data_IF_796281390713
#
_entry.id   IF_796281390713
#
_cell.length_a   1.000
_cell.length_b   1.000
_cell.length_c   1.000
_cell.angle_alpha   90.00
_cell.angle_beta   90.00
_cell.angle_gamma   90.00
#
_symmetry.space_group_name_H-M   'P 1'
#
loop_
_entity.id
_entity.type
_entity.pdbx_description
1 polymer ?
#
# COMPACT_ATOMS: atom_id res chain seq x y z
N UNK A 1 8.12 5.44 22.79
CA UNK A 1 7.48 6.19 22.20
C UNK A 1 5.78 5.44 21.64
N UNK A 2 4.77 6.25 21.54
CA UNK A 2 3.76 5.46 21.32
C UNK A 2 3.79 5.72 19.52
N UNK A 3 3.51 4.34 19.42
CA UNK A 3 3.36 4.38 17.82
C UNK A 3 1.81 3.44 17.66
N UNK A 4 1.24 4.57 16.42
CA UNK A 4 0.20 3.54 15.95
C UNK A 4 0.66 2.60 15.19
N UNK A 5 0.51 1.42 14.92
CA UNK A 5 0.68 0.50 13.28
C UNK A 5 -0.41 0.73 12.30
N UNK A 6 -0.37 0.75 11.92
CA UNK A 6 -1.79 0.74 10.52
C UNK A 6 -1.14 -0.27 9.57
N UNK A 7 -2.53 -0.74 9.12
CA UNK A 7 -2.71 -1.96 8.31
C UNK A 7 -3.77 -1.71 7.68
N UNK A 8 -4.49 -2.67 7.00
CA UNK A 8 -5.30 -2.99 6.06
C UNK A 8 -6.14 -3.98 6.61
N UNK A 9 -7.59 -3.74 7.11
CA UNK A 9 -8.58 -4.27 7.45
C UNK A 9 -9.52 -5.14 6.50
N UNK A 10 -8.74 -6.11 6.17
CA UNK A 10 -9.46 -7.38 5.21
C UNK A 10 -10.44 -7.94 5.43
N UNK A 11 -10.66 -8.04 6.66
CA UNK A 11 -11.41 -8.84 7.45
C UNK A 11 -12.77 -9.05 6.64
N UNK A 12 -13.40 -8.02 6.39
CA UNK A 12 -14.68 -7.00 5.43
C UNK A 12 -14.62 -8.28 4.05
N UNK A 13 -13.02 -8.61 3.74
CA UNK A 13 -13.12 -9.23 2.05
C UNK A 13 -13.57 -10.39 2.11
N UNK A 14 -14.37 -11.32 0.70
CA UNK A 14 -14.73 -12.48 0.46
C UNK A 14 -13.77 -13.25 -0.34
N UNK A 15 -12.90 -14.26 0.12
CA UNK A 15 -11.97 -15.01 -0.58
C UNK A 15 -12.68 -15.36 -1.91
N UNK A 16 -11.86 -15.23 -3.12
CA UNK A 16 -12.39 -16.00 -4.67
C UNK A 16 -13.13 -14.85 -5.48
N UNK A 17 -13.44 -14.15 -4.98
CA UNK A 17 -13.63 -12.26 -5.92
C UNK A 17 -12.51 -11.89 -6.45
N UNK A 18 -12.68 -11.18 -8.13
CA UNK A 18 -11.90 -10.62 -8.48
C UNK A 18 -10.88 -9.90 -8.34
N UNK A 19 -11.33 -9.04 -6.89
CA UNK A 19 -10.12 -8.28 -6.74
C UNK A 19 -8.88 -9.17 -5.50
N UNK A 20 -7.80 -9.24 -5.91
CA UNK A 20 -6.80 -9.79 -5.88
C UNK A 20 -6.73 -10.02 -3.66
N UNK A 21 -6.78 -11.32 -3.53
CA UNK A 21 -6.55 -11.77 -1.83
C UNK A 21 -5.22 -11.11 -1.59
N UNK A 22 -5.79 -10.20 -0.54
CA UNK A 22 -4.51 -9.87 0.60
C UNK A 22 -5.10 -10.55 1.55
N UNK A 23 -4.09 -11.88 1.67
CA UNK A 23 -4.38 -13.06 3.01
C UNK A 23 -3.82 -12.18 4.54
N UNK A 24 -2.66 -11.33 4.13
CA UNK A 24 -1.80 -11.29 4.91
C UNK A 24 -1.92 -9.63 5.59
N UNK A 25 -2.91 -9.01 6.12
CA UNK A 25 -3.58 -8.19 6.54
C UNK A 25 -4.16 -8.00 7.81
N UNK A 26 -4.32 -8.96 8.50
CA UNK A 26 -5.26 -8.91 9.76
C UNK A 26 -4.34 -8.67 10.89
N UNK A 27 -5.15 -8.50 12.31
CA UNK A 27 -4.44 -7.87 13.13
C UNK A 27 -3.50 -9.08 13.97
N UNK A 28 -3.45 -10.66 13.53
CA UNK A 28 -2.71 -11.78 13.82
C UNK A 28 -1.69 -11.35 12.89
N UNK A 29 -1.10 -11.47 11.18
CA UNK A 29 -0.26 -10.98 10.49
C UNK A 29 0.52 -9.71 11.25
N UNK A 30 -0.01 -8.90 11.93
CA UNK A 30 0.62 -8.29 12.40
C UNK A 30 1.41 -8.24 13.48
N UNK A 31 1.18 -9.03 14.36
CA UNK A 31 1.65 -9.91 15.89
C UNK A 31 3.00 -9.85 16.14
N UNK A 32 3.80 -10.28 14.37
CA UNK A 32 5.28 -10.14 14.80
C UNK A 32 6.05 -8.58 14.69
N UNK A 33 5.41 -7.86 13.98
CA UNK A 33 5.68 -6.71 13.87
C UNK A 33 5.68 -5.95 15.69
N UNK A 34 4.57 -6.30 15.54
CA UNK A 34 3.97 -5.55 17.43
C UNK A 34 4.98 -6.23 18.34
N UNK A 35 5.48 -7.32 18.71
CA UNK A 35 6.29 -7.81 19.16
C UNK A 35 7.47 -7.67 19.62
N UNK A 36 7.91 -7.21 18.30
CA UNK A 36 9.41 -6.67 18.04
C UNK A 36 9.46 -5.20 18.63
N UNK A 37 8.60 -4.51 17.84
CA UNK A 37 8.47 -3.00 17.94
C UNK A 37 8.49 -2.56 20.18
N UNK A 38 7.49 -3.68 20.54
CA UNK A 38 6.89 -3.65 22.35
C UNK A 38 8.77 -4.23 22.56
N UNK A 39 9.46 -4.68 22.04
CA UNK A 39 10.42 -5.64 22.70
C UNK A 39 11.39 -4.37 22.75
N UNK A 40 11.85 -3.13 21.44
CA UNK A 40 11.93 -2.90 21.87
C UNK A 40 11.96 -1.09 22.46
N UNK A 41 10.66 -0.94 22.97
CA UNK A 41 10.52 -0.42 23.91
C UNK A 41 9.47 0.49 23.86
N UNK A 42 8.64 0.30 22.37
CA UNK A 42 7.50 1.18 22.21
C UNK A 42 6.53 0.86 22.95
N UNK A 43 5.43 1.79 23.18
CA UNK A 43 3.83 1.46 23.16
C UNK A 43 3.50 1.31 21.69
N UNK A 44 2.75 0.02 20.96
CA UNK A 44 2.12 -0.17 20.03
C UNK A 44 0.38 0.18 20.30
N UNK A 45 -0.27 0.49 18.96
CA UNK A 45 -1.76 0.58 19.08
C UNK A 45 -1.94 0.07 17.89
N UNK A 46 -2.12 -1.46 17.50
CA UNK A 46 -2.47 -1.90 16.29
C UNK A 46 -3.82 -1.20 15.82
N UNK A 47 -4.12 -0.51 14.14
CA UNK A 47 -5.53 0.14 14.00
C UNK A 47 -5.18 -0.48 12.61
N UNK A 48 -6.10 -1.18 12.42
CA UNK A 48 -6.83 -1.92 10.78
C UNK A 48 -7.42 -0.97 10.11
N UNK A 49 -7.54 -0.58 8.91
CA UNK A 49 -8.33 -0.02 8.19
C UNK A 49 -8.69 -0.06 6.80
N UNK A 50 -10.47 0.53 6.75
CA UNK A 50 -10.69 0.30 5.01
C UNK A 50 -10.65 1.97 5.14
N UNK A 51 -11.10 1.87 3.58
CA UNK A 51 -11.11 2.96 3.02
C UNK A 51 -12.16 3.92 3.74
N UNK A 52 -13.49 3.33 4.10
CA UNK A 52 -14.21 3.83 4.69
C UNK A 52 -14.20 4.31 5.86
N UNK A 53 -12.78 3.85 6.55
CA UNK A 53 -12.24 4.33 8.22
C UNK A 53 -10.84 5.43 8.19
N UNK A 54 -10.57 5.64 6.81
CA UNK A 54 -9.45 6.50 6.52
C UNK A 54 -9.65 7.70 7.27
N UNK A 55 -10.94 8.34 7.06
CA UNK A 55 -11.20 9.99 7.73
C UNK A 55 -11.16 9.85 8.67
N UNK A 56 -11.74 9.33 9.45
CA UNK A 56 -11.64 8.99 10.78
C UNK A 56 -10.45 8.74 11.73
N UNK A 57 -9.32 8.36 11.27
CA UNK A 57 -8.14 8.27 11.30
C UNK A 57 -7.73 9.27 12.15
N UNK A 58 -7.56 10.92 12.23
CA UNK A 58 -6.73 11.85 12.75
C UNK A 58 -6.85 11.81 14.43
N UNK A 59 -8.37 11.63 14.45
CA UNK A 59 -8.66 11.57 16.00
C UNK A 59 -8.03 10.53 16.98
N UNK A 60 -8.07 9.49 16.27
CA UNK A 60 -7.71 8.20 16.91
C UNK A 60 -6.21 7.89 16.78
N UNK A 61 -5.42 8.58 16.09
CA UNK A 61 -3.96 8.98 16.64
C UNK A 61 -3.06 10.34 17.58
N UNK A 62 -4.78 10.92 18.21
CA UNK A 62 -3.85 12.19 19.42
C UNK A 62 -3.02 11.46 20.06
N UNK A 63 -1.72 12.08 20.34
CA UNK A 63 -0.46 10.97 21.21
C UNK A 63 0.31 10.43 20.60
N UNK A 64 0.29 9.82 20.00
CA UNK A 64 0.84 9.39 18.93
C UNK A 64 2.41 9.98 18.69
N UNK A 65 3.47 9.60 18.80
CA UNK A 65 4.54 10.18 18.60
C UNK A 65 4.62 9.70 17.01
N UNK A 66 4.00 8.68 16.23
CA UNK A 66 4.74 8.22 15.08
C UNK A 66 3.74 7.61 14.35
N UNK A 67 3.56 6.89 13.24
CA UNK A 67 3.28 5.70 12.80
C UNK A 67 3.62 5.16 12.26
N UNK A 68 3.45 3.35 12.25
CA UNK A 68 4.14 2.73 11.73
C UNK A 68 3.02 2.05 10.85
N UNK A 69 3.57 2.69 9.37
CA UNK A 69 2.28 2.00 8.10
C UNK A 69 2.74 0.98 7.50
N UNK A 70 1.53 0.12 7.45
CA UNK A 70 2.11 -1.23 6.73
C UNK A 70 0.83 -1.04 5.98
N UNK A 71 -0.07 -0.44 5.82
CA UNK A 71 -1.15 -0.35 4.71
C UNK A 71 -0.66 -0.42 3.13
N UNK A 72 -0.99 -1.80 2.62
CA UNK A 72 -0.67 -1.67 1.37
C UNK A 72 -1.77 -2.04 0.15
N UNK A 73 -1.59 -1.72 -1.07
CA UNK A 73 -2.80 -2.04 -1.84
C UNK A 73 -3.95 -1.20 -1.88
N UNK A 74 -4.54 -1.46 -3.50
CA UNK A 74 -5.74 -0.87 -3.69
C UNK A 74 -6.84 -2.03 -3.49
N UNK A 75 -7.49 -1.89 -2.61
CA UNK A 75 -8.67 -2.74 -2.73
C UNK A 75 -10.04 -3.02 -3.25
N UNK A 76 -10.69 -3.37 -3.20
CA UNK A 76 -12.00 -3.63 -3.54
C UNK A 76 -13.21 -2.33 -2.69
N UNK A 77 -12.60 -1.69 -1.58
CA UNK A 77 -13.04 -0.94 -0.96
C UNK A 77 -12.32 0.51 -1.35
N UNK A 78 -11.42 0.67 -2.11
CA UNK A 78 -10.61 1.94 -2.15
C UNK A 78 -9.27 1.72 -2.21
N UNK A 79 -8.66 2.96 -2.14
CA UNK A 79 -6.84 3.15 -2.17
C UNK A 79 -6.47 2.93 -0.89
N UNK A 80 -6.57 2.06 0.09
CA UNK A 80 -6.03 2.69 1.58
C UNK A 80 -4.83 2.75 1.59
N UNK A 81 -4.07 2.04 0.73
CA UNK A 81 -2.28 1.57 0.34
C UNK A 81 -1.85 3.60 0.44
N UNK A 82 -2.04 4.01 -1.02
CA UNK A 82 -1.94 5.47 -0.68
C UNK A 82 -2.49 6.37 0.06
N UNK A 83 -4.29 6.50 0.39
CA UNK A 83 -4.73 7.05 1.48
C UNK A 83 -4.29 7.49 2.53
N UNK A 84 -3.15 6.48 3.06
CA UNK A 84 -3.02 6.42 4.71
C UNK A 84 -1.93 7.45 4.76
N UNK A 85 -0.81 7.11 3.80
CA UNK A 85 0.32 8.40 3.95
C UNK A 85 0.02 9.76 3.72
N UNK A 86 -1.18 9.84 2.17
CA UNK A 86 -1.15 10.93 1.62
C UNK A 86 -2.16 11.69 3.26
N UNK A 87 -3.07 10.96 4.24
CA UNK A 87 -3.79 11.55 5.43
C UNK A 87 -2.46 12.04 6.35
N UNK A 88 -1.27 11.30 6.60
CA UNK A 88 -0.62 11.36 7.31
C UNK A 88 0.25 13.07 7.08
N UNK A 89 0.52 12.62 5.95
CA UNK A 89 1.52 14.29 5.15
C UNK A 89 0.30 14.91 5.54
N UNK A 90 -0.91 15.25 5.22
CA UNK A 90 -1.49 16.63 5.73
C UNK A 90 -1.97 16.83 6.67
N UNK A 91 -1.83 16.02 7.93
CA UNK A 91 -2.17 16.15 9.40
C UNK A 91 -0.71 16.49 10.01
N UNK A 92 0.36 16.56 8.98
CA UNK A 92 1.67 16.75 9.64
C UNK A 92 2.23 15.77 10.68
N UNK A 93 1.80 14.48 10.83
CA UNK A 93 2.02 13.13 11.66
C UNK A 93 3.18 12.28 11.03
N UNK A 94 4.39 12.06 11.80
CA UNK A 94 5.30 11.27 11.33
C UNK A 94 4.97 9.96 11.05
N UNK A 95 5.47 9.25 10.08
CA UNK A 95 5.30 7.66 9.57
C UNK A 95 6.58 7.57 8.80
N UNK A 96 6.43 5.93 8.88
CA UNK A 96 7.54 5.09 8.08
C UNK A 96 6.80 5.12 6.56
N UNK A 97 7.94 4.59 5.68
CA UNK A 97 7.58 4.19 4.52
C UNK A 97 7.88 5.66 3.34
N UNK A 98 6.95 5.71 2.47
CA UNK A 98 6.67 6.60 1.21
C UNK A 98 5.94 7.21 1.67
N UNK A 99 6.23 8.88 0.85
CA UNK A 99 5.15 9.59 0.76
C UNK A 99 3.91 8.84 -0.25
N UNK A 100 3.10 9.59 -0.02
CA UNK A 100 1.71 9.27 -0.98
C UNK A 100 1.99 9.55 -2.79
N UNK A 101 3.06 10.72 -2.76
CA UNK A 101 3.10 10.86 -4.77
C UNK A 101 4.69 9.57 -4.84
N UNK A 102 5.31 9.04 -3.95
CA UNK A 102 6.33 7.77 -4.01
C UNK A 102 5.32 6.60 -4.54
N UNK A 103 3.96 6.91 -3.79
CA UNK A 103 3.80 4.84 -3.44
C UNK A 103 2.79 5.27 -4.80
N UNK A 104 1.73 6.09 -5.36
CA UNK A 104 1.33 6.64 -6.46
C UNK A 104 2.05 5.91 -7.76
N UNK A 105 3.25 6.59 -7.84
CA UNK A 105 3.92 6.60 -8.69
C UNK A 105 4.85 5.39 -8.78
N UNK A 106 4.32 4.45 -7.50
CA UNK A 106 5.25 2.64 -7.75
C UNK A 106 4.35 1.81 -8.04
N UNK A 107 3.09 1.95 -7.79
CA UNK A 107 2.06 1.23 -7.81
C UNK A 107 1.90 0.98 -9.23
N UNK A 108 1.71 2.08 -9.95
CA UNK A 108 1.29 2.17 -11.70
C UNK A 108 2.75 1.29 -12.49
N UNK A 109 2.90 0.29 -12.67
CA UNK A 109 3.98 -0.70 -13.37
C UNK A 109 4.64 0.36 -14.73
N UNK A 110 3.25 0.91 -15.42
CA UNK A 110 3.38 1.94 -16.70
C UNK A 110 4.32 2.76 -16.10
N UNK A 111 3.86 3.95 -15.28
CA UNK A 111 4.34 4.97 -14.92
C UNK A 111 5.75 5.01 -14.05
N UNK A 112 5.57 3.64 -13.32
CA UNK A 112 7.31 3.54 -13.14
C UNK A 112 8.37 3.17 -13.67
N UNK A 113 7.80 2.07 -14.55
CA UNK A 113 9.11 2.28 -15.50
C UNK A 113 9.07 3.51 -16.67
N UNK A 114 8.31 4.33 -16.97
CA UNK A 114 9.12 5.62 -17.41
C UNK A 114 9.55 6.30 -17.03
N UNK A 115 9.49 6.05 -15.76
CA UNK A 115 10.51 7.19 -14.64
C UNK A 115 11.64 6.71 -14.78
N UNK A 116 11.68 4.96 -14.36
CA UNK A 116 13.33 4.09 -14.45
C UNK A 116 14.14 4.56 -15.79
N UNK A 117 13.22 4.44 -16.60
CA UNK A 117 13.99 4.32 -17.76
C UNK A 117 14.46 5.49 -18.30
N UNK A 118 13.90 6.64 -17.76
CA UNK A 118 13.94 8.19 -17.85
C UNK A 118 15.36 8.55 -17.24
N UNK A 119 15.36 8.16 -15.96
CA UNK A 119 16.62 8.31 -15.17
C UNK A 119 17.70 7.00 -15.25
N UNK A 120 17.95 6.59 -16.74
CA UNK A 120 18.82 5.53 -16.77
C UNK A 120 19.26 4.05 -16.65
N UNK A 121 18.02 4.04 -15.65
CA UNK A 121 17.49 2.78 -14.85
C UNK A 121 17.07 1.51 -15.79
N UNK A 122 17.92 0.16 -16.18
CA UNK A 122 17.89 0.12 -16.91
C UNK A 122 16.44 -1.15 -16.23
N UNK A 123 15.23 -1.38 -17.40
CA UNK A 123 14.43 -2.23 -17.30
C UNK A 123 14.22 -3.14 -17.91
N UNK A 124 13.00 -4.28 -18.00
CA UNK A 124 12.84 -5.37 -19.03
C UNK A 124 11.80 -4.54 -19.90
N UNK A 125 12.21 -4.90 -21.20
CA UNK A 125 11.35 -4.59 -22.23
C UNK A 125 10.06 -4.90 -22.15
N UNK A 126 9.09 -4.26 -22.53
CA UNK A 126 7.63 -4.45 -22.24
C UNK A 126 6.41 -3.43 -22.75
N UNK A 127 5.71 -3.77 -22.88
CA UNK A 127 4.59 -2.58 -23.13
C UNK A 127 3.04 -2.64 -22.26
N UNK A 128 2.31 -1.64 -22.04
CA UNK A 128 1.47 -1.57 -21.42
C UNK A 128 0.16 -0.91 -22.51
N UNK A 129 -0.89 -2.15 -22.49
CA UNK A 129 -2.01 -1.63 -23.20
C UNK A 129 -3.02 -1.11 -22.36
N UNK A 130 -4.25 -0.31 -22.53
CA UNK A 130 -4.87 0.27 -22.49
C UNK A 130 -6.48 -0.30 -22.57
N UNK A 131 -6.43 -1.15 -23.41
CA UNK A 131 -7.76 -1.83 -23.33
C UNK A 131 -7.19 -3.48 -24.28
N UNK A 132 -8.17 -4.73 -24.30
CA UNK A 132 -8.08 -5.19 -25.00
C UNK A 132 -7.81 -5.38 -26.57
N UNK A 133 -8.38 -4.72 -27.26
CA UNK A 133 -8.65 -4.08 -28.93
C UNK A 133 -7.43 -3.81 -28.78
N UNK A 134 -6.64 -2.65 -27.91
CA UNK A 134 -4.99 -2.27 -28.15
C UNK A 134 -3.65 -3.61 -28.20
N UNK A 135 -4.28 -4.66 -27.97
CA UNK A 135 -3.65 -5.98 -27.75
C UNK A 135 -3.84 -6.96 -29.65
N UNK A 136 -4.62 -6.17 -30.62
CA UNK A 136 -5.46 -6.85 -31.96
C UNK A 136 -4.59 -7.40 -32.74
N UNK A 137 -3.63 -8.55 -32.20
CA UNK A 137 -2.06 -8.57 -34.04
C UNK A 137 -1.06 -8.39 -33.08
N UNK A 138 -0.79 -7.62 -32.01
CA UNK A 138 -0.04 -8.13 -30.87
C UNK A 138 0.61 -9.64 -31.26
N UNK A 139 1.72 -9.84 -31.48
CA UNK A 139 2.81 -10.59 -31.49
C UNK A 139 4.26 -10.96 -30.50
N UNK A 140 4.22 -10.93 -29.03
CA UNK A 140 5.62 -10.59 -28.61
C UNK A 140 6.32 -11.90 -28.58
N UNK A 141 7.94 -11.54 -28.49
CA UNK A 141 8.86 -12.24 -28.75
C UNK A 141 8.58 -13.19 -27.14
N UNK A 142 8.08 -14.57 -27.24
CA UNK A 142 7.82 -15.26 -26.16
C UNK A 142 9.09 -15.70 -25.62
N UNK A 143 9.16 -16.11 -24.34
CA UNK A 143 8.62 -15.81 -23.69
C UNK A 143 7.91 -14.48 -22.90
N UNK A 144 6.95 -13.94 -22.41
CA UNK A 144 6.51 -12.94 -21.65
C UNK A 144 5.73 -12.95 -20.53
N UNK A 145 6.04 -11.90 -19.36
CA UNK A 145 4.88 -12.19 -18.30
C UNK A 145 3.72 -11.06 -18.25
N UNK A 146 2.54 -11.50 -18.26
CA UNK A 146 1.88 -10.77 -18.11
C UNK A 146 0.82 -10.32 -16.57
#
# INVERSE_FOLDING_TARGET
MRLALLFCDTRGLRRGIASDDLPDQDEQAMEPVIAVLRRLGHQVEPMGLTFATLAELPPRLTGCDAVFNLCDGSGVDGTVGPGAPALLQQQGIPFTGCSADSYLMSIDKACARRVLATAGVPIPEGRAFASEEALDGYVPAWPVIV
#
